data_IF_520558855425
#
_entry.id   IF_520558855425
#
_cell.length_a   1.000
_cell.length_b   1.000
_cell.length_c   1.000
_cell.angle_alpha   90.00
_cell.angle_beta   90.00
_cell.angle_gamma   90.00
#
_symmetry.space_group_name_H-M   'P 1'
#
loop_
_entity.id
_entity.type
_entity.pdbx_description
1 polymer ?
#
# COMPACT_ATOMS: atom_id res chain seq x y z
N UNK A 1 -19.58 7.19 0.99
CA UNK A 1 -18.71 6.33 1.80
C UNK A 1 -19.69 5.69 2.13
N UNK A 2 -19.94 4.17 1.99
CA UNK A 2 -21.01 3.73 2.87
C UNK A 2 -19.60 3.43 4.01
N UNK A 3 -20.52 3.99 5.00
CA UNK A 3 -19.78 4.34 6.60
C UNK A 3 -18.97 2.63 7.28
N UNK A 4 -20.77 2.23 7.16
CA UNK A 4 -20.71 0.91 7.57
C UNK A 4 -19.29 -0.08 7.22
N UNK A 5 -18.62 0.12 6.21
CA UNK A 5 -17.55 -0.75 6.27
C UNK A 5 -16.09 -0.23 6.59
N UNK A 6 -16.40 0.67 7.55
CA UNK A 6 -14.98 1.28 8.22
C UNK A 6 -14.67 -0.34 9.06
N UNK A 7 -15.69 -0.20 9.74
CA UNK A 7 -15.23 -1.25 10.82
C UNK A 7 -15.51 -2.89 10.58
N UNK A 8 -15.99 -3.39 9.42
CA UNK A 8 -16.63 -4.33 9.13
C UNK A 8 -15.33 -5.47 9.64
N UNK A 9 -15.28 -5.97 10.84
CA UNK A 9 -15.04 -7.49 11.45
C UNK A 9 -15.25 -6.88 12.63
N UNK A 10 -14.31 -8.24 13.19
CA UNK A 10 -14.59 -7.90 15.18
C UNK A 10 -13.88 -6.48 15.62
N UNK A 11 -14.32 -6.19 16.60
CA UNK A 11 -13.80 -4.80 17.18
C UNK A 11 -13.48 -5.73 18.75
N UNK A 12 -12.69 -4.81 19.53
CA UNK A 12 -12.52 -5.00 21.06
C UNK A 12 -12.49 -3.80 21.39
N UNK A 13 -13.33 -4.13 22.91
CA UNK A 13 -13.46 -3.14 23.88
C UNK A 13 -12.76 -3.88 25.26
N UNK A 14 -12.33 -2.76 26.06
CA UNK A 14 -11.65 -2.87 26.87
C UNK A 14 -11.82 -1.70 28.00
N UNK A 15 -12.86 -1.92 29.11
CA UNK A 15 -13.42 -1.41 29.64
C UNK A 15 -13.73 -2.20 30.97
N UNK A 16 -13.59 -2.10 31.93
CA UNK A 16 -13.73 -2.85 33.45
C UNK A 16 -15.49 -2.32 34.24
N UNK A 17 -16.07 -1.58 33.03
CA UNK A 17 -17.37 -0.93 32.87
C UNK A 17 -18.40 -1.82 31.73
N UNK A 18 -17.30 -2.67 30.63
CA UNK A 18 -18.20 -3.35 29.43
C UNK A 18 -19.25 -4.23 29.74
N UNK A 19 -19.86 -4.61 30.96
CA UNK A 19 -20.45 -5.74 31.32
C UNK A 19 -21.25 -5.06 32.53
N UNK A 20 -21.33 -3.94 32.66
CA UNK A 20 -22.28 -2.90 33.62
C UNK A 20 -23.47 -3.53 33.58
N UNK A 21 -24.63 -2.92 34.25
CA UNK A 21 -25.75 -2.66 34.15
C UNK A 21 -26.34 -1.77 33.64
N UNK A 22 -27.24 -1.28 32.54
CA UNK A 22 -27.85 0.09 31.97
C UNK A 22 -27.65 0.96 32.85
N UNK A 23 -27.24 2.09 32.04
CA UNK A 23 -26.82 3.55 32.26
C UNK A 23 -25.12 4.03 32.18
N UNK A 24 -24.48 3.20 32.11
CA UNK A 24 -22.84 3.15 31.65
C UNK A 24 -22.45 3.59 30.40
N UNK A 25 -21.76 4.78 30.07
CA UNK A 25 -21.62 5.50 28.67
C UNK A 25 -21.57 4.38 27.86
N UNK A 26 -20.08 3.50 28.41
CA UNK A 26 -19.71 2.12 27.58
C UNK A 26 -20.83 1.06 26.87
N UNK A 27 -21.96 0.88 27.99
CA UNK A 27 -23.00 0.39 27.89
C UNK A 27 -23.75 0.66 26.49
N UNK A 28 -23.80 1.97 26.51
CA UNK A 28 -24.52 2.93 25.36
C UNK A 28 -23.93 2.95 24.18
N UNK A 29 -22.73 2.53 23.83
CA UNK A 29 -21.77 2.88 22.79
C UNK A 29 -21.77 1.31 22.50
N UNK A 30 -21.58 0.41 23.19
CA UNK A 30 -21.54 -1.47 22.99
C UNK A 30 -23.03 -1.56 22.08
N UNK A 31 -24.03 -1.50 22.74
CA UNK A 31 -25.63 -1.32 22.52
C UNK A 31 -25.06 -0.94 20.93
N UNK A 32 -24.74 0.53 20.62
CA UNK A 32 -25.18 1.02 19.65
C UNK A 32 -24.41 0.59 18.65
N UNK A 33 -23.09 0.23 18.74
CA UNK A 33 -22.32 -0.70 17.96
C UNK A 33 -22.81 -2.37 17.59
N UNK A 34 -23.03 -3.35 18.25
CA UNK A 34 -23.59 -4.12 18.47
C UNK A 34 -24.76 -4.33 17.76
N UNK A 35 -26.22 -3.55 18.19
CA UNK A 35 -26.85 -3.76 17.94
C UNK A 35 -27.57 -2.79 16.82
N UNK A 36 -26.97 -1.90 16.38
CA UNK A 36 -27.33 -0.68 15.65
C UNK A 36 -26.77 -0.68 14.37
N UNK A 37 -25.43 -1.16 14.59
CA UNK A 37 -24.54 -1.20 13.36
C UNK A 37 -23.79 -3.28 12.90
N UNK A 38 -24.50 -3.87 14.09
CA UNK A 38 -24.47 -4.85 14.01
C UNK A 38 -22.95 -5.29 14.11
N UNK A 39 -22.20 -4.97 14.81
CA UNK A 39 -20.74 -4.99 14.73
C UNK A 39 -20.57 -6.43 15.88
N UNK A 40 -19.87 -7.45 15.40
CA UNK A 40 -19.57 -8.54 16.56
C UNK A 40 -18.22 -7.81 17.70
N UNK A 41 -18.41 -7.77 19.09
CA UNK A 41 -16.93 -7.20 19.36
C UNK A 41 -17.16 -8.14 20.69
N UNK A 42 -15.53 -8.09 20.95
CA UNK A 42 -14.44 -9.11 22.05
C UNK A 42 -14.69 -7.67 23.44
N UNK A 43 -15.16 -8.33 24.23
CA UNK A 43 -15.32 -7.84 25.86
C UNK A 43 -14.10 -8.00 26.49
N UNK A 44 -13.51 -7.07 26.92
CA UNK A 44 -12.64 -7.22 28.48
C UNK A 44 -12.62 -6.95 29.77
N UNK A 45 -12.53 -6.63 30.81
CA UNK A 45 -12.34 -6.12 31.70
C UNK A 45 -11.71 -5.69 32.22
N UNK A 46 -10.36 -5.79 31.76
CA UNK A 46 -9.20 -5.58 32.32
C UNK A 46 -8.00 -5.79 31.47
N UNK A 47 -6.89 -5.69 30.93
CA UNK A 47 -5.89 -5.50 29.72
C UNK A 47 -5.68 -7.44 29.81
N UNK A 48 -5.96 -7.66 28.39
CA UNK A 48 -5.74 -9.24 27.93
C UNK A 48 -4.26 -9.40 28.36
N UNK A 49 -3.78 -10.26 28.77
CA UNK A 49 -2.60 -11.23 29.27
C UNK A 49 -2.14 -11.68 27.59
N UNK A 50 -1.17 -11.45 27.06
CA UNK A 50 -0.87 -12.06 25.65
C UNK A 50 0.86 -12.29 25.92
N UNK A 51 1.24 -13.15 24.81
CA UNK A 51 2.60 -13.42 24.65
C UNK A 51 3.16 -12.59 23.52
N UNK A 52 1.95 -13.11 22.27
CA UNK A 52 2.43 -12.45 21.16
C UNK A 52 1.06 -11.39 20.40
N UNK A 53 1.27 -10.15 20.20
CA UNK A 53 0.41 -9.14 19.52
C UNK A 53 -0.42 -10.25 18.37
N UNK A 54 0.18 -10.83 17.38
CA UNK A 54 -0.34 -11.30 16.11
C UNK A 54 -1.33 -12.31 16.59
N UNK A 55 -1.47 -12.58 17.59
CA UNK A 55 -3.10 -13.08 17.99
C UNK A 55 -4.05 -12.31 18.04
N UNK A 56 -4.04 -11.30 17.93
CA UNK A 56 -5.23 -10.05 17.96
C UNK A 56 -5.04 -9.57 15.74
N UNK A 57 -4.46 -10.02 15.47
CA UNK A 57 -4.27 -10.23 13.67
C UNK A 57 -5.82 -9.60 13.20
N UNK A 58 -6.72 -10.51 13.77
CA UNK A 58 -8.61 -10.62 13.15
C UNK A 58 -9.08 -9.52 13.62
N UNK A 59 -8.33 -8.45 14.64
CA UNK A 59 -9.00 -7.54 15.73
C UNK A 59 -9.04 -6.15 14.40
N UNK A 60 -10.14 -5.62 14.09
CA UNK A 60 -10.14 -4.06 13.24
C UNK A 60 -10.01 -2.84 13.85
N UNK A 61 -10.40 -2.88 15.12
CA UNK A 61 -10.49 -1.75 16.17
C UNK A 61 -9.88 -1.64 17.63
N UNK A 62 -9.44 -1.49 18.54
CA UNK A 62 -9.93 -1.23 19.37
C UNK A 62 -10.18 -0.65 20.63
N UNK A 63 -11.51 -0.37 21.32
CA UNK A 63 -11.78 0.65 22.36
C UNK A 63 -10.94 0.36 23.76
N UNK A 64 -10.05 1.28 24.09
CA UNK A 64 -9.45 1.05 25.36
C UNK A 64 -10.37 2.26 26.76
N UNK A 65 -10.61 1.85 27.37
CA UNK A 65 -11.03 2.55 28.59
C UNK A 65 -9.21 2.85 29.43
N UNK A 66 -9.36 4.03 29.42
CA UNK A 66 -7.81 4.56 30.27
C UNK A 66 -7.64 4.70 31.79
N UNK A 67 -8.99 4.85 32.47
CA UNK A 67 -8.88 4.83 34.11
C UNK A 67 -9.73 3.15 34.31
N UNK A 68 -9.51 2.14 33.38
CA UNK A 68 -8.83 0.46 34.19
C UNK A 68 -9.01 0.75 35.53
N UNK A 69 -10.04 0.02 36.67
CA UNK A 69 -9.78 -0.06 37.75
C UNK A 69 -9.26 -1.27 37.58
N UNK A 70 -7.97 -1.87 38.57
CA UNK A 70 -7.68 -3.36 39.38
C UNK A 70 -8.65 -3.51 39.94
N UNK A 71 -9.70 -5.02 39.80
CA UNK A 71 -10.28 -5.56 40.43
C UNK A 71 -9.22 -6.07 41.22
N UNK A 72 -8.81 -6.18 42.18
CA UNK A 72 -8.19 -7.23 42.89
C UNK A 72 -9.73 -7.22 44.27
N UNK A 73 -8.87 -9.17 43.69
CA UNK A 73 -10.33 -9.81 44.28
C UNK A 73 -10.72 -9.88 45.71
N UNK A 74 -9.90 -9.09 46.64
CA UNK A 74 -10.08 -9.07 48.12
C UNK A 74 -10.50 -7.48 48.71
N UNK A 75 -10.31 -6.38 47.97
CA UNK A 75 -10.65 -5.22 48.92
C UNK A 75 -12.29 -4.31 48.32
N UNK A 76 -12.98 -4.84 49.09
CA UNK A 76 -14.17 -3.87 49.36
C UNK A 76 -13.64 -2.73 50.38
N UNK A 77 -13.18 -2.68 50.44
CA UNK A 77 -12.54 -1.35 51.66
C UNK A 77 -11.08 -0.47 50.96
N UNK A 78 -10.32 -0.72 50.02
CA UNK A 78 -9.86 0.30 49.79
C UNK A 78 -9.77 1.97 49.90
N UNK A 79 -9.41 2.79 50.37
CA UNK A 79 -9.55 4.57 50.13
C UNK A 79 -9.69 4.64 48.76
N UNK A 80 -10.71 5.38 47.87
CA UNK A 80 -10.27 6.16 46.33
C UNK A 80 -9.70 7.00 46.45
N UNK A 81 -8.25 6.29 45.58
CA UNK A 81 -7.10 7.69 45.26
C UNK A 81 -6.03 7.22 46.23
N UNK A 82 -4.90 6.22 45.69
CA UNK A 82 -4.20 5.76 45.88
C UNK A 82 -2.94 6.13 44.73
N UNK A 83 -2.47 7.33 44.90
CA UNK A 83 -1.65 7.66 43.54
C UNK A 83 -0.81 6.75 42.66
N UNK A 84 -0.59 6.18 43.61
CA UNK A 84 0.28 5.04 43.05
C UNK A 84 0.01 4.24 41.93
N UNK A 85 -1.25 3.56 42.25
CA UNK A 85 -1.85 2.34 41.57
C UNK A 85 -2.45 3.13 40.31
N UNK A 86 -3.22 4.46 40.57
CA UNK A 86 -3.00 4.99 39.23
C UNK A 86 -2.21 5.12 38.33
N UNK A 87 -0.56 5.31 38.41
CA UNK A 87 0.36 5.27 38.34
C UNK A 87 0.67 4.05 37.19
N UNK A 88 0.76 2.58 38.35
CA UNK A 88 1.06 1.68 37.76
C UNK A 88 -0.03 1.56 36.67
N UNK A 89 -1.47 1.64 36.33
CA UNK A 89 -2.27 1.35 35.64
C UNK A 89 -2.18 1.85 34.21
N UNK A 90 -1.72 3.52 34.56
CA UNK A 90 -1.06 4.21 33.17
C UNK A 90 0.37 3.25 32.23
N UNK A 91 0.79 2.68 33.14
CA UNK A 91 2.19 2.58 33.04
C UNK A 91 1.91 0.61 31.77
N UNK A 92 0.68 0.40 32.83
CA UNK A 92 0.19 -1.52 31.85
C UNK A 92 -0.63 -0.96 30.53
N UNK A 93 -1.34 0.21 30.57
CA UNK A 93 -1.85 0.49 29.22
C UNK A 93 -0.89 1.28 28.14
N UNK A 94 0.51 1.62 28.84
CA UNK A 94 1.12 1.88 27.43
C UNK A 94 2.04 0.77 27.27
N UNK A 95 2.66 -0.12 27.86
CA UNK A 95 3.40 -1.36 27.51
C UNK A 95 2.48 -2.24 26.56
N UNK A 96 0.84 -2.09 26.99
CA UNK A 96 -0.04 -2.74 26.36
C UNK A 96 -0.27 -2.53 25.01
N UNK A 97 -0.34 -0.43 25.00
CA UNK A 97 -0.28 -0.23 23.58
C UNK A 97 0.84 -0.34 22.66
N UNK A 98 2.13 -0.28 23.25
CA UNK A 98 3.43 -0.56 22.46
C UNK A 98 3.28 -1.88 21.77
N UNK A 99 3.40 -2.63 23.26
CA UNK A 99 3.21 -4.10 22.50
C UNK A 99 1.99 -4.92 21.35
N UNK A 100 0.88 -4.19 20.99
CA UNK A 100 0.10 -3.95 20.07
C UNK A 100 1.08 -3.62 19.16
N UNK A 101 1.32 -1.93 18.80
CA UNK A 101 1.27 -1.25 17.88
C UNK A 101 2.74 -1.81 17.74
N UNK A 102 3.93 -2.48 18.12
CA UNK A 102 4.95 -2.72 17.38
C UNK A 102 4.63 -4.05 16.66
N UNK A 103 2.97 -5.14 16.40
CA UNK A 103 3.11 -5.53 15.43
C UNK A 103 2.23 -5.55 14.51
N UNK A 104 0.92 -4.60 15.01
CA UNK A 104 0.05 -4.24 14.13
C UNK A 104 -0.51 -2.75 13.91
N UNK A 105 -0.70 -3.08 12.91
CA UNK A 105 -1.52 -1.66 12.15
C UNK A 105 -2.83 -1.81 12.67
N UNK A 106 -3.09 -1.52 13.41
CA UNK A 106 -5.15 -1.17 14.49
C UNK A 106 -5.19 0.19 14.52
N UNK A 107 -6.53 0.64 14.39
CA UNK A 107 -7.14 2.09 14.99
C UNK A 107 -7.20 1.82 16.83
N UNK A 108 -6.77 2.65 17.42
CA UNK A 108 -7.19 2.41 19.20
C UNK A 108 -7.66 3.93 19.04
N UNK A 109 -8.83 3.45 19.91
CA UNK A 109 -9.80 4.48 20.46
C UNK A 109 -9.88 4.59 21.97
N UNK A 110 -9.31 5.73 22.49
CA UNK A 110 -8.82 5.72 23.66
C UNK A 110 -9.91 6.96 24.35
N UNK A 111 -11.60 6.22 25.02
CA UNK A 111 -12.27 6.76 25.78
C UNK A 111 -12.17 7.08 27.13
N UNK A 112 -11.82 8.27 28.30
CA UNK A 112 -11.72 8.40 28.81
C UNK A 112 -12.54 9.55 30.06
N UNK A 113 -12.50 9.63 31.11
CA UNK A 113 -13.02 10.93 31.90
C UNK A 113 -11.97 12.14 32.02
N UNK A 114 -11.33 11.36 31.92
CA UNK A 114 -9.53 12.49 31.89
C UNK A 114 -9.64 13.67 30.82
N UNK A 115 -8.57 14.50 30.89
CA UNK A 115 -8.22 15.34 29.66
C UNK A 115 -7.81 14.61 28.66
N UNK A 116 -7.87 15.21 27.59
CA UNK A 116 -6.96 14.59 26.22
C UNK A 116 -5.69 15.09 26.37
N UNK A 117 -5.46 16.30 26.61
CA UNK A 117 -3.75 16.75 26.98
C UNK A 117 -3.24 15.41 27.80
N UNK A 118 -4.21 15.55 29.30
CA UNK A 118 -3.26 14.44 30.24
C UNK A 118 -2.45 13.29 29.37
N UNK A 119 -3.68 12.23 28.88
CA UNK A 119 -3.48 11.47 28.00
C UNK A 119 -2.61 11.31 26.87
N UNK A 120 -2.67 12.40 26.09
CA UNK A 120 -1.10 12.44 25.42
C UNK A 120 -0.20 13.00 25.53
N UNK A 121 0.08 13.29 26.84
CA UNK A 121 1.33 13.64 27.62
C UNK A 121 1.51 11.97 27.80
N UNK A 122 1.32 11.38 28.89
CA UNK A 122 1.64 9.73 28.75
C UNK A 122 1.61 8.65 27.50
N UNK A 123 1.51 9.08 25.82
CA UNK A 123 1.14 8.83 25.37
C UNK A 123 2.74 9.02 24.44
N UNK A 124 2.88 10.29 24.50
CA UNK A 124 4.10 10.96 24.56
C UNK A 124 5.72 10.71 25.08
N UNK A 125 5.27 10.44 26.41
CA UNK A 125 6.88 9.77 27.13
C UNK A 125 6.57 8.65 27.04
N UNK A 126 6.00 7.70 26.95
CA UNK A 126 5.69 6.08 26.06
C UNK A 126 6.19 6.18 24.73
N UNK A 127 6.38 7.43 23.95
CA UNK A 127 6.93 7.28 22.54
C UNK A 127 5.61 6.37 21.79
N UNK A 128 4.40 6.86 22.16
CA UNK A 128 3.21 5.93 21.17
C UNK A 128 2.90 7.32 20.70
N UNK A 129 3.65 8.46 20.84
CA UNK A 129 2.47 9.74 19.84
C UNK A 129 4.17 10.55 20.28
N UNK A 130 3.97 11.25 18.87
CA UNK A 130 4.84 12.56 18.91
C UNK A 130 4.79 14.30 18.94
N UNK A 131 4.84 14.74 19.85
CA UNK A 131 4.66 16.36 20.54
C UNK A 131 4.24 17.02 18.83
N UNK A 132 5.08 16.90 17.81
CA UNK A 132 4.84 17.62 16.55
C UNK A 132 3.92 17.35 15.67
N UNK A 133 3.03 15.55 15.60
CA UNK A 133 2.41 15.00 15.04
C UNK A 133 1.20 14.31 15.45
N UNK A 134 0.95 14.74 16.81
CA UNK A 134 -0.19 14.17 17.45
C UNK A 134 -1.38 13.45 16.59
N UNK A 135 -1.80 14.38 15.41
CA UNK A 135 -3.15 13.67 14.73
C UNK A 135 -2.36 12.86 13.78
N UNK A 136 -1.50 11.99 14.11
CA UNK A 136 -0.89 11.62 12.81
C UNK A 136 -0.35 9.87 13.53
N UNK A 137 -1.31 9.59 14.53
CA UNK A 137 -1.17 8.31 15.14
C UNK A 137 -1.84 7.35 15.08
N UNK A 138 -1.90 6.03 14.92
CA UNK A 138 -3.05 4.81 15.08
C UNK A 138 -3.95 4.99 16.73
N UNK A 139 -3.73 6.09 17.10
CA UNK A 139 -4.06 6.06 18.54
C UNK A 139 -5.14 7.39 18.27
N UNK A 140 -6.50 7.35 18.96
CA UNK A 140 -7.48 8.68 18.63
C UNK A 140 -7.95 8.39 20.09
N UNK A 141 -7.89 9.70 20.99
CA UNK A 141 -8.11 10.17 22.31
C UNK A 141 -9.60 11.02 22.16
N UNK A 142 -10.23 10.88 22.98
CA UNK A 142 -11.68 11.30 23.06
C UNK A 142 -12.42 11.26 24.29
N UNK A 143 -13.23 12.37 25.20
CA UNK A 143 -13.96 12.23 26.52
C UNK A 143 -14.67 11.31 25.75
N UNK A 144 -16.07 10.22 26.37
CA UNK A 144 -16.78 9.43 26.36
C UNK A 144 -17.82 10.04 26.33
N UNK A 145 -17.60 11.64 27.01
CA UNK A 145 -19.06 12.25 26.31
C UNK A 145 -19.08 12.81 24.89
N UNK A 146 -17.86 13.14 24.54
CA UNK A 146 -18.40 13.58 22.84
C UNK A 146 -18.70 12.55 22.03
N UNK A 147 -18.58 11.80 22.64
CA UNK A 147 -19.18 10.73 21.45
C UNK A 147 -20.74 10.21 21.33
N UNK A 148 -21.54 11.57 22.57
CA UNK A 148 -23.46 11.67 22.34
C UNK A 148 -23.66 13.54 21.79
N UNK A 149 -24.21 13.39 21.09
CA UNK A 149 -24.92 14.26 20.39
C UNK A 149 -25.77 15.08 21.73
N UNK A 150 -26.38 16.32 21.13
CA UNK A 150 -27.36 16.83 22.39
C UNK A 150 -28.51 16.54 23.09
N UNK A 151 -28.66 15.69 21.86
CA UNK A 151 -30.13 14.57 22.14
C UNK A 151 -29.64 13.22 23.21
N UNK A 152 -28.03 13.15 23.42
CA UNK A 152 -27.94 11.88 23.99
C UNK A 152 -27.61 10.38 22.74
N UNK A 153 -27.91 10.63 22.10
CA UNK A 153 -27.73 9.51 20.62
C UNK A 153 -25.62 9.94 20.32
N UNK A 154 -25.53 8.05 20.41
CA UNK A 154 -24.39 7.80 19.75
C UNK A 154 -23.86 8.51 18.75
N UNK A 155 -22.85 9.19 18.17
CA UNK A 155 -22.46 10.09 17.21
C UNK A 155 -20.70 9.45 16.85
N UNK A 156 -20.47 8.04 17.60
CA UNK A 156 -19.06 7.52 17.50
C UNK A 156 -18.66 7.30 16.13
N UNK A 157 -19.79 6.93 15.33
CA UNK A 157 -19.26 6.56 13.64
C UNK A 157 -18.70 7.90 13.08
N UNK A 158 -19.36 8.85 13.00
CA UNK A 158 -19.50 9.99 12.59
C UNK A 158 -17.64 10.90 13.29
N UNK A 159 -17.51 10.73 14.59
CA UNK A 159 -16.20 11.33 15.12
C UNK A 159 -15.39 10.29 14.62
N UNK A 160 -15.58 8.74 14.16
CA UNK A 160 -14.65 8.55 13.93
C UNK A 160 -13.83 8.24 12.19
N UNK A 161 -15.55 8.83 11.84
CA UNK A 161 -14.93 9.03 10.25
C UNK A 161 -14.47 10.06 9.63
N UNK A 162 -14.72 11.21 10.78
CA UNK A 162 -13.82 12.74 10.41
C UNK A 162 -12.02 12.19 10.81
N UNK A 163 -12.04 11.84 11.83
CA UNK A 163 -10.43 11.08 12.49
C UNK A 163 -10.17 10.03 11.03
N UNK A 164 -10.73 9.63 10.30
CA UNK A 164 -10.31 8.46 9.08
C UNK A 164 -9.88 9.59 7.99
N UNK A 165 -10.68 10.55 7.86
CA UNK A 165 -10.06 11.29 6.75
C UNK A 165 -9.22 12.12 7.06
N UNK A 166 -8.52 12.51 7.83
CA UNK A 166 -7.38 13.04 8.52
C UNK A 166 -6.21 11.99 8.24
N UNK A 167 -6.59 10.38 8.62
CA UNK A 167 -5.60 9.29 8.26
C UNK A 167 -5.56 8.36 7.29
N UNK A 168 -4.81 9.31 5.86
CA UNK A 168 -5.04 8.20 4.65
C UNK A 168 -4.30 6.44 4.85
N UNK A 169 -3.49 7.44 5.69
CA UNK A 169 -2.72 5.54 5.52
C UNK A 169 -3.56 4.85 6.27
N UNK A 170 -4.11 4.93 7.53
CA UNK A 170 -5.43 3.88 7.98
C UNK A 170 -6.26 3.66 6.99
N UNK A 171 -6.54 4.57 6.32
CA UNK A 171 -7.96 4.38 5.27
C UNK A 171 -7.35 3.61 4.42
N UNK A 172 -6.51 3.66 3.50
CA UNK A 172 -6.32 2.66 2.74
C UNK A 172 -5.68 1.51 2.86
N UNK A 173 -4.92 1.35 4.33
CA UNK A 173 -5.02 0.00 4.90
C UNK A 173 -6.16 -0.93 4.69
N UNK A 174 -6.90 -0.17 5.71
CA UNK A 174 -8.39 -0.96 5.78
C UNK A 174 -9.11 -1.59 4.73
N UNK A 175 -9.28 -0.67 3.91
CA UNK A 175 -10.28 -0.66 2.99
C UNK A 175 -9.17 -1.63 2.27
N UNK A 176 -7.95 -1.69 1.58
CA UNK A 176 -7.15 -3.04 0.85
C UNK A 176 -7.38 -3.99 1.62
N UNK A 177 -7.17 -3.75 3.26
CA UNK A 177 -7.14 -5.31 4.15
C UNK A 177 -9.17 -6.35 3.51
N UNK A 178 -9.65 -5.49 3.79
CA UNK A 178 -11.19 -5.90 3.35
C UNK A 178 -11.25 -6.52 2.37
N UNK A 179 -10.53 -5.56 0.93
CA UNK A 179 -10.76 -6.51 -0.32
C UNK A 179 -9.18 -7.98 -0.28
N UNK A 180 -8.63 -7.57 0.26
CA UNK A 180 -7.44 -9.26 1.04
C UNK A 180 -8.62 -10.19 1.31
N UNK A 181 -8.81 -10.00 1.93
CA UNK A 181 -9.52 -10.62 3.10
C UNK A 181 -10.85 -11.48 1.90
N UNK A 182 -11.62 -11.00 1.17
CA UNK A 182 -12.32 -11.28 0.60
C UNK A 182 -11.83 -12.02 -0.40
N UNK A 183 -10.89 -11.60 -1.46
CA UNK A 183 -10.05 -12.38 -2.05
C UNK A 183 -9.41 -13.69 -1.52
N UNK A 184 -9.02 -14.07 -0.39
CA UNK A 184 -8.64 -15.38 0.33
C UNK A 184 -9.70 -15.90 0.45
N UNK A 185 -10.81 -15.99 1.06
CA UNK A 185 -11.98 -16.21 1.08
C UNK A 185 -12.26 -16.75 -0.56
N UNK A 186 -12.59 -16.57 -1.27
CA UNK A 186 -13.16 -16.47 -2.83
C UNK A 186 -12.13 -17.40 -2.73
N UNK A 187 -10.91 -17.56 -2.74
CA UNK A 187 -9.66 -18.53 -3.67
C UNK A 187 -10.42 -19.72 -2.66
N UNK A 188 -10.29 -20.06 -1.66
CA UNK A 188 -9.92 -20.78 -0.33
C UNK A 188 -11.47 -21.59 -0.35
N UNK A 189 -12.75 -21.14 -0.85
CA UNK A 189 -13.87 -21.33 -1.61
C UNK A 189 -14.22 -22.41 -2.28
N UNK A 190 -12.80 -21.27 -3.73
CA UNK A 190 -13.02 -22.39 -4.67
C UNK A 190 -12.24 -23.45 -5.17
N UNK A 191 -11.29 -22.94 -4.38
CA UNK A 191 -10.01 -24.78 -4.28
C UNK A 191 -11.02 -25.54 -3.45
N UNK A 192 -11.58 -24.98 -2.41
CA UNK A 192 -11.90 -26.39 -1.69
C UNK A 192 -13.19 -26.47 -2.63
N UNK A 193 -14.32 -26.20 -3.42
CA UNK A 193 -14.97 -26.83 -4.10
C UNK A 193 -14.59 -27.83 -4.95
N UNK A 194 -13.02 -27.18 -5.47
CA UNK A 194 -12.62 -28.17 -6.51
C UNK A 194 -12.34 -28.95 -5.72
N UNK A 195 -11.56 -29.95 -4.46
CA UNK A 195 -11.39 -31.07 -4.15
C UNK A 195 -10.90 -30.40 -2.72
N UNK A 196 -11.38 -30.95 -1.13
CA UNK A 196 -11.06 -31.01 0.42
C UNK A 196 -9.27 -31.27 -0.22
N UNK A 197 -8.96 -32.26 -0.82
CA UNK A 197 -7.80 -32.53 -0.72
C UNK A 197 -6.60 -31.69 -1.64
N UNK A 198 -6.73 -30.57 -2.32
CA UNK A 198 -6.53 -29.69 -2.81
C UNK A 198 -5.24 -29.30 -2.81
N UNK A 199 -4.45 -29.31 -1.36
CA UNK A 199 -3.12 -28.85 -0.41
C UNK A 199 -2.35 -30.37 -0.74
N UNK A 200 -2.54 -31.45 -0.87
CA UNK A 200 -2.42 -32.98 -0.92
C UNK A 200 -1.56 -32.77 -2.26
N UNK A 201 -2.78 -32.46 -3.32
CA UNK A 201 -2.82 -32.39 -4.98
C UNK A 201 -1.52 -31.73 -5.24
N UNK A 202 -1.60 -30.70 -5.01
CA UNK A 202 -0.44 -29.35 -5.17
C UNK A 202 0.76 -30.18 -4.72
N UNK A 203 0.56 -30.63 -3.40
CA UNK A 203 2.18 -30.88 -2.84
C UNK A 203 3.44 -31.81 -3.54
N UNK A 204 2.27 -32.90 -3.76
CA UNK A 204 2.72 -34.23 -4.68
C UNK A 204 3.26 -33.49 -5.84
N UNK A 205 2.55 -32.51 -6.47
CA UNK A 205 2.80 -32.23 -7.79
C UNK A 205 4.34 -31.44 -7.78
N UNK A 206 4.45 -30.19 -6.82
CA UNK A 206 5.92 -30.03 -6.74
C UNK A 206 6.53 -30.66 -5.97
N UNK A 207 6.61 -31.61 -5.66
CA UNK A 207 7.50 -33.14 -4.60
C UNK A 207 8.45 -33.56 -6.35
N UNK A 208 7.25 -33.79 -7.04
CA UNK A 208 7.10 -34.76 -8.35
C UNK A 208 8.00 -33.68 -9.13
N UNK A 209 7.96 -32.52 -8.96
CA UNK A 209 8.49 -31.51 -9.99
C UNK A 209 10.39 -31.57 -9.27
N UNK A 210 10.31 -31.68 -7.64
CA UNK A 210 11.82 -31.99 -7.22
C UNK A 210 11.83 -30.13 -6.80
N UNK A 211 10.58 -29.01 -6.86
CA UNK A 211 10.94 -28.05 -5.74
C UNK A 211 10.16 -28.29 -4.13
N UNK A 212 10.76 -27.08 -3.62
CA UNK A 212 9.99 -26.94 -1.89
C UNK A 212 8.38 -26.70 -2.61
N UNK A 213 7.87 -27.86 -1.66
CA UNK A 213 6.43 -27.99 -1.82
C UNK A 213 5.80 -26.47 -0.99
N UNK A 214 6.00 -25.85 -0.17
CA UNK A 214 5.66 -25.24 1.33
C UNK A 214 5.78 -23.65 0.18
N UNK A 215 6.97 -23.80 -0.40
CA UNK A 215 7.11 -22.17 -0.93
C UNK A 215 6.63 -21.84 -2.20
N UNK A 216 6.19 -23.20 -3.27
CA UNK A 216 5.50 -22.79 -4.24
C UNK A 216 3.60 -22.65 -3.84
N UNK A 217 3.40 -23.42 -3.01
CA UNK A 217 1.76 -23.78 -2.48
C UNK A 217 1.40 -22.12 -1.96
N UNK A 218 2.59 -21.54 -1.09
CA UNK A 218 2.27 -20.29 -0.96
C UNK A 218 2.35 -18.86 -2.08
N UNK A 219 3.40 -19.43 -2.54
CA UNK A 219 3.70 -18.45 -4.29
C UNK A 219 2.14 -18.61 -4.85
N UNK A 220 1.44 -19.62 -5.29
CA UNK A 220 0.37 -19.77 -5.95
C UNK A 220 -0.77 -19.33 -5.06
N UNK A 221 -1.22 -19.49 -4.04
CA UNK A 221 -2.18 -18.80 -3.08
C UNK A 221 -2.10 -17.75 -3.34
N UNK A 222 -0.63 -16.83 -2.86
CA UNK A 222 -0.29 -15.67 -2.87
C UNK A 222 -0.72 -14.80 -4.29
N UNK A 223 -0.50 -15.55 -5.15
CA UNK A 223 -0.82 -15.24 -6.38
C UNK A 223 -2.56 -15.22 -7.30
N UNK A 224 -3.30 -16.59 -7.17
CA UNK A 224 -4.44 -16.45 -6.83
C UNK A 224 -5.27 -15.14 -6.31
N UNK A 225 -4.72 -14.83 -4.92
CA UNK A 225 -5.28 -14.32 -3.67
C UNK A 225 -4.95 -12.65 -4.64
N UNK A 226 -3.84 -12.44 -5.46
CA UNK A 226 -3.90 -11.01 -5.89
C UNK A 226 -4.48 -10.91 -7.01
N UNK A 227 -4.64 -11.76 -8.03
CA UNK A 227 -5.09 -11.97 -9.32
C UNK A 227 -7.27 -11.70 -8.93
N UNK A 228 -7.29 -11.93 -7.85
CA UNK A 228 -8.71 -11.72 -7.20
C UNK A 228 -9.07 -10.92 -6.68
N UNK A 229 -8.46 -9.81 -5.94
CA UNK A 229 -8.97 -8.37 -5.70
C UNK A 229 -9.40 -7.68 -6.61
N UNK A 230 -10.34 -7.03 -6.47
CA UNK A 230 -11.20 -6.24 -7.35
C UNK A 230 -10.23 -4.80 -6.90
N UNK A 231 -10.67 -4.26 -7.90
CA UNK A 231 -10.29 -2.42 -8.01
C UNK A 231 -10.85 -1.82 -7.50
N UNK A 232 -9.70 -0.96 -6.36
CA UNK A 232 -10.31 -0.81 -5.18
C UNK A 232 -10.07 1.06 -5.57
N UNK A 233 -11.88 1.08 -5.55
CA UNK A 233 -11.81 2.62 -5.81
C UNK A 233 -11.43 3.60 -4.17
N UNK A 234 -10.46 4.37 -4.24
CA UNK A 234 -10.21 5.11 -2.83
C UNK A 234 -11.08 6.78 -3.16
N UNK A 235 -11.25 7.19 -2.20
CA UNK A 235 -11.48 8.39 -2.22
C UNK A 235 -10.89 9.81 -2.23
N UNK A 236 -10.92 10.30 -3.72
CA UNK A 236 -10.36 11.14 -4.03
C UNK A 236 -10.19 12.70 -3.06
N UNK A 237 -10.98 12.86 -2.46
CA UNK A 237 -11.80 13.59 -1.09
C UNK A 237 -10.39 13.11 -0.30
N UNK A 238 -9.86 12.49 0.06
CA UNK A 238 -9.36 11.60 1.25
C UNK A 238 -7.79 11.83 0.54
N UNK A 239 -7.95 11.12 -0.69
CA UNK A 239 -6.28 11.04 -1.06
C UNK A 239 -5.46 12.47 -1.88
N UNK A 240 -6.26 12.68 -2.57
CA UNK A 240 -6.01 14.08 -3.69
C UNK A 240 -5.57 15.27 -2.67
N UNK A 241 -5.47 15.52 -1.34
CA UNK A 241 -5.07 16.50 -0.42
C UNK A 241 -3.79 16.34 -0.58
N UNK A 242 -3.40 17.67 -1.35
CA UNK A 242 -1.90 18.20 -1.22
C UNK A 242 -1.52 17.89 0.16
N UNK A 243 -0.07 17.46 0.10
CA UNK A 243 0.81 17.84 1.36
C UNK A 243 2.20 18.00 0.93
N UNK A 244 2.39 19.16 1.55
CA UNK A 244 4.01 19.46 1.82
C UNK A 244 4.99 18.33 2.29
N UNK A 245 5.49 17.70 1.81
CA UNK A 245 6.48 16.63 1.73
C UNK A 245 7.57 16.85 1.94
N UNK A 246 8.34 16.90 2.64
CA UNK A 246 10.14 16.53 2.89
C UNK A 246 10.51 15.71 1.80
N UNK A 247 11.13 16.15 1.16
CA UNK A 247 12.13 15.58 -0.13
C UNK A 247 12.45 14.50 1.00
N UNK A 248 13.07 14.14 2.32
CA UNK A 248 13.43 12.54 3.12
C UNK A 248 12.41 12.09 2.37
N UNK A 249 10.80 12.71 3.29
CA UNK A 249 9.65 11.61 3.01
C UNK A 249 9.61 10.98 1.75
N UNK A 250 9.72 12.11 0.67
CA UNK A 250 8.86 11.31 -0.69
C UNK A 250 10.27 10.25 -1.07
N UNK A 251 11.69 10.64 -0.73
CA UNK A 251 12.62 9.51 -1.37
C UNK A 251 12.18 8.26 -0.51
N UNK A 252 11.84 8.26 0.86
CA UNK A 252 11.44 7.12 1.82
C UNK A 252 10.90 6.43 1.21
N UNK A 253 9.21 6.88 0.82
CA UNK A 253 8.46 6.12 0.24
C UNK A 253 8.71 6.13 -0.92
N UNK A 254 9.22 6.14 -1.93
CA UNK A 254 9.76 6.13 -3.13
C UNK A 254 10.33 4.51 -3.12
N UNK A 255 11.64 4.70 -2.19
CA UNK A 255 12.23 3.68 -1.81
C UNK A 255 11.67 2.78 -1.67
N UNK A 256 10.65 2.49 -0.46
CA UNK A 256 9.84 1.37 -0.03
C UNK A 256 8.93 0.79 -1.22
N UNK A 257 8.18 1.83 -2.20
CA UNK A 257 7.96 1.72 -3.56
C UNK A 257 8.62 0.56 -4.32
N UNK A 258 9.62 0.71 -4.72
CA UNK A 258 10.49 -0.41 -5.37
C UNK A 258 11.55 -1.24 -4.96
N UNK A 259 11.77 -1.72 -3.81
CA UNK A 259 12.81 -2.15 -2.94
C UNK A 259 12.29 -2.51 -1.54
N UNK A 260 12.35 -3.79 -0.83
CA UNK A 260 12.15 -4.49 0.14
C UNK A 260 13.61 -4.88 0.45
N UNK A 261 13.98 -4.19 1.78
CA UNK A 261 14.63 -4.53 2.48
C UNK A 261 15.46 -5.83 2.87
N UNK A 262 16.42 -6.62 3.04
CA UNK A 262 17.21 -7.49 3.84
C UNK A 262 16.06 -8.38 5.17
N UNK A 263 15.71 -7.60 5.52
CA UNK A 263 15.16 -7.90 6.98
C UNK A 263 13.96 -8.72 6.85
N UNK A 264 13.39 -8.38 5.60
CA UNK A 264 11.89 -8.67 5.32
C UNK A 264 11.82 -9.84 4.32
N UNK A 265 12.58 -10.49 4.16
CA UNK A 265 12.95 -11.39 3.10
C UNK A 265 13.41 -13.03 3.67
N UNK A 266 12.53 -13.97 3.42
CA UNK A 266 13.29 -15.09 3.56
C UNK A 266 14.76 -15.65 2.81
N UNK A 267 15.13 -16.78 3.54
CA UNK A 267 16.46 -17.13 2.94
C UNK A 267 16.59 -17.57 1.56
N UNK A 268 15.96 -17.24 0.40
CA UNK A 268 16.10 -17.74 -0.71
C UNK A 268 15.77 -16.83 -1.91
N UNK A 269 16.99 -16.94 -2.43
CA UNK A 269 17.08 -16.80 -3.87
C UNK A 269 15.76 -16.22 -4.86
N UNK A 270 15.93 -14.70 -5.33
CA UNK A 270 14.91 -14.85 -6.25
C UNK A 270 15.25 -13.30 -7.34
N UNK A 271 14.83 -13.27 -8.00
CA UNK A 271 14.74 -12.37 -9.42
C UNK A 271 14.50 -10.86 -8.22
N UNK A 272 15.70 -9.93 -8.87
CA UNK A 272 15.46 -8.75 -7.99
C UNK A 272 16.36 -8.44 -7.21
N UNK A 273 17.13 -9.65 -6.18
CA UNK A 273 17.81 -9.44 -5.10
C UNK A 273 18.86 -8.97 -5.35
N UNK A 274 19.45 -7.69 -4.87
CA UNK A 274 20.35 -6.75 -4.73
C UNK A 274 21.37 -6.86 -3.87
N UNK A 275 22.77 -7.22 -4.34
CA UNK A 275 23.96 -7.47 -2.89
C UNK A 275 24.63 -6.20 -3.18
N UNK A 276 25.89 -5.74 -2.30
CA UNK A 276 26.30 -5.05 -1.52
C UNK A 276 27.89 -5.32 -1.66
N UNK A 277 28.92 -5.86 -2.58
CA UNK A 277 30.60 -5.80 -2.21
C UNK A 277 31.06 -4.33 -2.09
N UNK A 278 32.08 -4.79 -0.90
CA UNK A 278 33.06 -3.70 -0.67
C UNK A 278 32.29 -2.18 -0.51
N UNK A 279 30.77 -2.22 -0.29
CA UNK A 279 30.24 -0.81 0.38
C UNK A 279 30.03 -0.16 -0.75
N UNK A 280 30.62 -0.36 -1.94
CA UNK A 280 30.45 0.16 -3.66
C UNK A 280 30.29 -0.46 -4.28
N UNK A 281 30.05 -1.86 -4.66
CA UNK A 281 29.79 -2.07 -5.79
C UNK A 281 28.30 -3.02 -5.63
N UNK A 282 27.39 -2.42 -6.43
CA UNK A 282 26.19 -3.14 -6.35
C UNK A 282 25.46 -4.64 -7.69
N UNK A 283 24.96 -5.21 -7.13
CA UNK A 283 25.04 -6.32 -8.22
C UNK A 283 22.94 -6.87 -7.65
N UNK A 284 22.29 -6.87 -9.07
CA UNK A 284 21.27 -7.30 -9.40
C UNK A 284 21.17 -8.85 -10.02
N UNK A 285 20.26 -9.30 -9.03
CA UNK A 285 19.59 -10.71 -9.73
C UNK A 285 18.82 -10.86 -10.69
N UNK A 286 19.18 -11.12 -11.88
CA UNK A 286 18.27 -11.26 -13.32
C UNK A 286 17.58 -12.20 -13.43
N UNK A 287 18.21 -13.37 -12.93
CA UNK A 287 17.93 -14.80 -13.35
C UNK A 287 16.23 -14.90 -13.11
N UNK A 288 15.23 -15.47 -14.06
CA UNK A 288 13.91 -15.56 -14.08
C UNK A 288 13.72 -16.12 -12.72
N UNK A 289 12.54 -15.97 -11.86
CA UNK A 289 11.75 -16.51 -10.63
C UNK A 289 11.99 -18.31 -10.54
N UNK A 290 11.54 -18.85 -11.48
CA UNK A 290 11.01 -20.15 -11.55
C UNK A 290 12.94 -20.50 -11.77
N UNK A 291 13.80 -20.13 -12.02
CA UNK A 291 14.96 -20.97 -11.65
C UNK A 291 15.32 -20.55 -10.73
N UNK A 292 15.22 -19.44 -10.39
CA UNK A 292 15.91 -19.07 -8.49
C UNK A 292 15.43 -19.98 -7.51
N UNK A 293 14.56 -21.42 -8.21
CA UNK A 293 14.10 -22.28 -6.86
C UNK A 293 15.35 -23.52 -6.74
N UNK A 294 15.51 -23.63 -6.01
CA UNK A 294 16.70 -24.43 -5.69
C UNK A 294 16.32 -25.90 -5.49
N UNK A 295 16.50 -26.16 -7.16
CA UNK A 295 17.01 -28.00 -7.58
C UNK A 295 17.70 -28.91 -7.10
N UNK A 296 17.90 -29.12 -5.87
CA UNK A 296 19.16 -30.06 -6.39
C UNK A 296 20.42 -29.56 -5.19
N UNK A 297 20.00 -28.62 -4.34
CA UNK A 297 20.95 -27.80 -3.74
C UNK A 297 21.56 -26.68 -4.59
N UNK A 298 21.65 -26.74 -5.57
CA UNK A 298 22.22 -25.65 -7.09
C UNK A 298 21.56 -24.20 -6.63
N UNK A 299 21.54 -23.42 -6.21
CA UNK A 299 21.15 -22.00 -6.20
C UNK A 299 22.36 -20.82 -6.98
N UNK A 300 21.65 -20.85 -7.80
CA UNK A 300 22.95 -19.84 -8.81
C UNK A 300 21.93 -18.78 -9.25
N UNK A 301 22.59 -17.26 -9.09
CA UNK A 301 22.91 -16.33 -9.59
C UNK A 301 22.60 -15.78 -10.32
N UNK A 302 21.96 -14.86 -11.54
CA UNK A 302 22.71 -13.95 -12.51
C UNK A 302 23.20 -12.59 -12.05
N UNK A 303 24.07 -11.85 -12.21
CA UNK A 303 24.10 -10.62 -11.37
C UNK A 303 24.74 -9.55 -12.35
N UNK A 304 23.86 -8.73 -12.44
CA UNK A 304 24.43 -7.48 -13.65
C UNK A 304 24.79 -7.05 -12.37
N UNK A 305 26.42 -5.93 -12.75
CA UNK A 305 26.63 -5.29 -12.17
C UNK A 305 26.49 -3.81 -11.84
N UNK A 306 26.70 -3.21 -11.02
CA UNK A 306 26.08 -1.46 -11.02
C UNK A 306 26.40 -0.31 -9.94
N UNK A 307 26.52 0.88 -10.19
CA UNK A 307 26.96 1.77 -9.29
C UNK A 307 26.34 2.69 -8.91
N UNK A 308 26.11 3.43 -8.05
CA UNK A 308 25.94 4.36 -7.54
C UNK A 308 26.04 5.56 -8.37
N UNK A 309 24.93 6.01 -8.84
CA UNK A 309 25.11 7.45 -9.70
C UNK A 309 25.46 9.05 -8.87
N UNK A 310 26.30 9.87 -9.54
CA UNK A 310 26.66 10.72 -8.53
C UNK A 310 25.31 11.82 -8.69
N UNK A 311 25.16 12.85 -8.22
CA UNK A 311 24.16 13.67 -7.67
C UNK A 311 24.22 13.81 -9.18
N UNK A 312 25.35 14.32 -9.44
CA UNK A 312 25.69 15.71 -10.80
C UNK A 312 25.32 14.64 -12.19
N UNK A 313 25.44 13.27 -12.28
CA UNK A 313 25.02 12.55 -13.10
C UNK A 313 23.20 12.44 -13.06
N UNK A 314 22.75 12.11 -12.06
CA UNK A 314 21.27 11.91 -11.62
C UNK A 314 20.68 13.51 -11.96
N UNK A 315 21.26 14.33 -11.90
CA UNK A 315 20.41 15.45 -12.32
C UNK A 315 20.70 15.85 -13.87
N UNK A 316 21.86 15.35 -14.53
CA UNK A 316 22.01 15.31 -16.43
C UNK A 316 21.53 14.49 -16.74
N UNK A 317 21.16 13.37 -16.18
CA UNK A 317 20.34 12.05 -17.15
C UNK A 317 19.09 12.15 -16.63
N UNK A 318 18.56 12.85 -15.71
CA UNK A 318 16.70 13.30 -15.62
C UNK A 318 15.98 13.83 -16.48
N UNK A 319 15.52 13.61 -17.11
CA UNK A 319 14.61 14.06 -17.82
C UNK A 319 13.03 14.92 -17.27
N UNK A 320 13.52 16.19 -16.80
CA UNK A 320 11.98 16.94 -16.02
C UNK A 320 10.56 16.54 -16.89
N UNK A 321 10.48 16.63 -18.80
CA UNK A 321 9.84 16.63 -19.21
C UNK A 321 9.08 15.13 -18.92
N UNK A 322 9.85 14.46 -18.85
CA UNK A 322 9.53 13.04 -19.24
C UNK A 322 9.37 12.09 -17.61
N UNK A 323 9.88 12.51 -16.37
CA UNK A 323 9.78 12.10 -15.70
C UNK A 323 10.67 10.55 -15.51
N UNK A 324 11.54 10.80 -15.94
CA UNK A 324 13.00 9.52 -16.75
C UNK A 324 14.03 9.96 -16.44
N UNK A 325 14.48 8.60 -16.26
CA UNK A 325 16.54 8.58 -16.65
C UNK A 325 16.23 8.86 -18.11
N UNK A 326 17.55 9.42 -18.62
CA UNK A 326 18.05 9.12 -19.93
C UNK A 326 18.99 8.07 -20.03
N UNK A 327 18.31 6.87 -20.28
CA UNK A 327 19.59 5.50 -20.44
C UNK A 327 19.96 5.01 -21.56
N UNK A 328 20.81 4.80 -21.52
CA UNK A 328 21.71 4.77 -22.76
C UNK A 328 21.42 2.60 -22.85
N UNK A 329 21.45 2.00 -24.21
CA UNK A 329 21.13 1.34 -24.68
C UNK A 329 21.37 0.18 -23.71
N UNK A 330 22.08 -0.04 -23.06
CA UNK A 330 23.43 -0.80 -22.22
C UNK A 330 23.42 -1.38 -21.00
N UNK A 331 22.70 0.31 -19.70
CA UNK A 331 21.94 0.03 -18.63
C UNK A 331 20.89 0.36 -18.25
N UNK A 332 20.88 0.04 -17.37
CA UNK A 332 18.77 0.48 -17.09
C UNK A 332 19.63 0.96 -15.09
N UNK A 333 18.97 2.09 -14.93
CA UNK A 333 18.96 2.59 -13.95
C UNK A 333 17.58 2.79 -13.12
N UNK A 334 17.84 2.13 -11.67
CA UNK A 334 17.13 1.39 -10.26
C UNK A 334 16.97 2.77 -9.20
N UNK A 335 16.22 3.08 -9.27
CA UNK A 335 16.22 4.31 -7.64
C UNK A 335 14.86 4.74 -7.51
N UNK A 336 14.23 5.48 -6.18
CA UNK A 336 15.42 5.08 -5.27
C UNK A 336 15.43 3.93 -4.46
N UNK A 337 16.71 3.58 -3.95
CA UNK A 337 17.42 2.16 -2.73
C UNK A 337 17.45 2.96 -1.60
N UNK A 338 16.78 3.27 -1.01
CA UNK A 338 17.72 4.23 0.07
C UNK A 338 17.31 5.89 -0.46
N UNK A 339 18.16 6.66 -0.33
CA UNK A 339 18.57 7.37 -0.95
C UNK A 339 19.37 7.70 -2.57
N UNK A 340 19.75 6.65 -3.14
CA UNK A 340 20.16 6.02 -4.05
C UNK A 340 19.78 5.45 -5.17
N UNK A 341 20.35 6.02 -6.29
CA UNK A 341 19.83 5.51 -7.78
C UNK A 341 21.42 4.77 -8.34
N UNK A 342 21.06 3.38 -8.94
CA UNK A 342 21.82 2.73 -9.32
C UNK A 342 21.91 2.74 -10.83
N UNK A 343 22.95 2.55 -11.29
CA UNK A 343 22.97 2.02 -12.74
C UNK A 343 23.57 0.59 -12.49
N UNK A 344 23.04 0.04 -13.49
CA UNK A 344 23.67 -1.30 -13.38
C UNK A 344 23.73 -1.62 -15.40
N UNK A 345 24.99 -2.03 -15.56
CA UNK A 345 25.32 -2.07 -16.88
C UNK A 345 25.37 -3.79 -17.44
N UNK A 346 24.88 -4.02 -18.47
CA UNK A 346 24.40 -5.05 -19.18
C UNK A 346 25.38 -5.99 -19.60
N UNK A 347 26.62 -5.30 -19.62
CA UNK A 347 28.05 -6.08 -20.13
C UNK A 347 28.52 -6.63 -19.13
N UNK A 348 28.41 -6.54 -17.76
CA UNK A 348 29.17 -7.23 -16.63
C UNK A 348 28.48 -8.25 -15.77
N UNK A 349 28.20 -9.29 -16.51
CA UNK A 349 27.07 -10.08 -16.17
C UNK A 349 28.24 -11.17 -15.20
N UNK A 350 27.61 -11.24 -14.40
CA UNK A 350 28.22 -12.27 -13.32
C UNK A 350 27.25 -13.53 -12.94
N UNK A 351 27.78 -14.70 -13.14
CA UNK A 351 27.12 -15.89 -12.50
C UNK A 351 27.75 -16.35 -11.27
N UNK A 352 27.12 -16.80 -10.26
CA UNK A 352 27.68 -17.37 -9.24
C UNK A 352 26.81 -18.18 -8.10
N UNK A 353 27.34 -18.63 -7.17
CA UNK A 353 26.48 -19.87 -6.02
C UNK A 353 25.51 -18.56 -5.55
N UNK A 354 24.08 -18.95 -4.87
CA UNK A 354 23.93 -18.09 -3.82
C UNK A 354 23.98 -18.38 -2.17
N UNK A 355 24.67 -19.33 -2.13
CA UNK A 355 24.99 -19.37 -0.76
C UNK A 355 26.77 -18.84 -0.53
N UNK A 356 27.07 -18.54 -1.47
CA UNK A 356 28.29 -17.57 -1.48
C UNK A 356 28.41 -16.03 -1.58
N UNK A 357 26.84 -15.62 -1.80
CA UNK A 357 26.55 -14.54 -2.27
C UNK A 357 25.53 -13.74 -0.95
N UNK A 358 25.02 -14.47 -0.31
CA UNK A 358 23.83 -14.50 0.87
C UNK A 358 23.92 -13.43 1.67
N UNK A 359 25.04 -13.69 2.56
CA UNK A 359 25.42 -12.38 3.11
C UNK A 359 25.73 -11.08 2.66
N UNK A 360 25.80 -11.29 1.68
CA UNK A 360 26.24 -9.56 1.04
C UNK A 360 24.88 -9.18 0.29
N UNK A 361 23.76 -9.79 0.50
CA UNK A 361 22.45 -9.50 -0.33
C UNK A 361 22.08 -8.04 1.09
N UNK A 362 21.73 -7.38 0.35
CA UNK A 362 20.94 -6.03 1.14
C UNK A 362 19.59 -6.13 1.26
N UNK A 363 18.53 -6.35 0.18
CA UNK A 363 17.08 -6.57 -0.55
C UNK A 363 16.32 -7.14 -1.61
N UNK A 364 15.58 -6.48 -1.93
CA UNK A 364 14.95 -6.87 -3.44
C UNK A 364 14.60 -5.72 -4.00
N UNK A 365 14.73 -5.83 -5.24
CA UNK A 365 14.06 -4.89 -5.89
C UNK A 365 12.53 -5.20 -6.88
N UNK A 366 11.73 -5.25 -6.85
CA UNK A 366 10.31 -5.27 -6.92
C UNK A 366 9.77 -5.22 -8.12
N UNK A 367 8.91 -5.75 -9.08
CA UNK A 367 7.93 -5.57 -9.83
C UNK A 367 7.23 -4.33 -9.56
N UNK A 368 7.37 -3.12 -10.58
CA UNK A 368 7.46 -3.50 -12.31
C UNK A 368 9.10 -3.26 -12.04
N UNK A 369 9.92 -2.82 -11.34
CA UNK A 369 11.31 -2.07 -11.62
C UNK A 369 11.99 -3.27 -12.10
N UNK A 370 12.03 -4.45 -11.31
CA UNK A 370 12.65 -5.74 -11.52
C UNK A 370 12.67 -6.05 -12.89
N UNK A 371 11.29 -6.33 -13.63
CA UNK A 371 11.24 -6.49 -14.80
C UNK A 371 11.33 -5.91 -15.88
N UNK A 372 11.60 -4.43 -15.36
CA UNK A 372 11.84 -3.36 -16.63
C UNK A 372 13.48 -3.66 -16.62
N UNK A 373 14.37 -4.10 -15.77
CA UNK A 373 16.23 -4.48 -15.86
C UNK A 373 16.09 -5.61 -16.58
N UNK A 374 15.04 -6.80 -16.61
CA UNK A 374 15.09 -7.76 -16.93
C UNK A 374 14.90 -7.50 -18.60
N UNK A 375 13.57 -7.10 -18.83
CA UNK A 375 13.46 -6.47 -20.09
C UNK A 375 14.31 -5.64 -20.63
N UNK A 376 14.71 -4.88 -20.34
CA UNK A 376 16.01 -4.31 -20.89
C UNK A 376 17.32 -5.10 -21.45
N UNK A 377 17.54 -5.78 -20.48
CA UNK A 377 18.82 -7.17 -20.53
C UNK A 377 18.36 -7.85 -21.56
N UNK A 378 16.90 -8.13 -21.88
CA UNK A 378 16.98 -9.08 -22.93
C UNK A 378 17.06 -8.56 -23.83
N UNK A 379 16.71 -7.27 -24.56
CA UNK A 379 16.39 -6.42 -25.76
C UNK A 379 18.44 -6.36 -25.79
N UNK A 380 19.01 -5.85 -25.08
CA UNK A 380 20.41 -5.75 -25.30
C UNK A 380 21.14 -7.03 -25.92
N UNK A 381 21.26 -8.48 -25.28
CA UNK A 381 21.52 -9.55 -25.44
C UNK A 381 20.72 -9.86 -27.31
N UNK A 382 19.80 -9.42 -27.18
CA UNK A 382 19.17 -9.83 -28.96
C UNK A 382 19.68 -8.78 -29.78
N UNK A 383 20.49 -7.28 -29.92
CA UNK A 383 20.54 -6.65 -30.81
C UNK A 383 21.94 -7.11 -31.53
N UNK A 384 21.84 -7.06 -33.04
CA UNK A 384 22.84 -7.57 -34.03
C UNK A 384 23.81 -6.21 -33.93
N UNK A 385 25.15 -6.50 -33.76
CA UNK A 385 25.62 -5.36 -34.26
C UNK A 385 26.18 -5.31 -35.34
N UNK A 386 26.08 -4.66 -35.90
CA UNK A 386 25.96 -4.35 -38.08
C UNK A 386 27.38 -3.90 -37.78
N UNK A 387 28.31 -3.97 -39.04
CA UNK A 387 29.28 -4.16 -39.27
C UNK A 387 29.26 -2.30 -39.80
N UNK A 388 30.42 -1.60 -38.81
CA UNK A 388 30.53 -0.10 -39.17
C UNK A 388 31.05 -0.12 -41.19
N UNK A 389 30.48 0.56 -41.84
CA UNK A 389 30.97 0.61 -43.18
C UNK A 389 32.30 1.63 -43.00
N UNK A 390 33.34 0.92 -43.91
CA UNK A 390 34.42 1.72 -44.60
C UNK A 390 33.25 3.52 -45.52
N UNK A 391 34.26 4.39 -44.53
CA UNK A 391 33.71 5.88 -44.96
C UNK A 391 33.59 5.98 -46.65
N UNK A 392 34.54 5.11 -47.39
CA UNK A 392 34.95 4.63 -49.00
C UNK A 392 33.64 4.48 -49.65
N UNK A 393 33.15 3.59 -48.66
CA UNK A 393 31.63 3.09 -49.49
C UNK A 393 30.40 3.74 -49.20
N UNK A 394 30.65 5.27 -48.04
CA UNK A 394 29.55 5.80 -47.92
C UNK A 394 29.61 7.09 -49.37
N UNK A 395 28.91 7.02 -50.25
CA UNK A 395 28.18 8.19 -51.23
C UNK A 395 29.10 9.48 -50.59
N UNK A 396 30.33 9.56 -51.12
CA UNK A 396 30.74 11.19 -50.77
C UNK A 396 29.11 11.86 -50.78
N UNK A 397 28.87 12.52 -49.57
CA UNK A 397 28.09 13.62 -49.61
C UNK A 397 28.41 14.96 -49.40
N UNK A 398 29.18 14.70 -50.56
CA UNK A 398 29.62 16.48 -51.04
C UNK A 398 28.31 16.69 -50.96
N UNK A 399 28.27 17.48 -49.86
CA UNK A 399 27.36 18.34 -49.42
C UNK A 399 26.80 19.09 -50.38
N UNK A 400 25.88 18.68 -51.23
CA UNK A 400 24.37 18.96 -52.34
C UNK A 400 24.12 20.14 -51.13
N UNK A 401 24.55 21.42 -51.86
CA UNK A 401 24.04 22.51 -51.68
C UNK A 401 22.79 22.89 -51.90
N UNK A 402 21.85 21.87 -52.23
CA UNK A 402 20.29 21.65 -52.29
C UNK A 402 19.68 20.74 -50.67
N UNK A 403 20.33 21.08 -50.04
CA UNK A 403 20.41 20.37 -48.30
C UNK A 403 19.19 21.49 -47.70
N UNK A 404 19.01 22.90 -47.93
CA UNK A 404 18.55 23.69 -47.78
C UNK A 404 17.13 24.23 -48.37
N UNK A 405 16.92 22.83 -49.07
CA UNK A 405 15.40 23.14 -49.49
C UNK A 405 14.87 21.84 -49.70
N UNK A 406 14.99 21.14 -48.91
CA UNK A 406 14.72 19.57 -48.11
C UNK A 406 14.15 19.95 -46.36
N UNK A 407 15.04 20.32 -46.43
CA UNK A 407 14.39 20.96 -44.58
C UNK A 407 13.26 22.07 -45.05
N UNK A 408 13.57 23.32 -45.53
CA UNK A 408 12.48 24.31 -45.96
C UNK A 408 11.27 23.14 -46.37
N UNK A 409 11.12 22.23 -47.17
CA UNK A 409 9.31 21.62 -47.72
C UNK A 409 9.33 21.13 -46.61
N UNK A 410 10.20 20.29 -45.63
CA UNK A 410 9.70 19.45 -44.16
C UNK A 410 9.12 20.10 -43.06
N UNK A 411 9.94 21.17 -42.90
CA UNK A 411 9.57 23.00 -42.40
C UNK A 411 8.37 23.04 -42.67
N UNK A 412 8.01 23.42 -43.98
CA UNK A 412 6.75 23.71 -44.57
C UNK A 412 5.48 23.02 -44.72
N UNK A 413 5.82 21.41 -44.63
CA UNK A 413 5.06 20.30 -44.43
C UNK A 413 4.78 20.27 -42.67
N UNK A 414 5.26 20.34 -41.89
CA UNK A 414 5.28 20.35 -40.54
C UNK A 414 4.62 21.69 -39.73
N UNK A 415 5.10 22.90 -40.72
CA UNK A 415 3.58 24.02 -40.52
C UNK A 415 2.85 23.76 -40.80
N UNK A 416 2.27 22.85 -42.17
CA UNK A 416 0.94 22.68 -42.65
C UNK A 416 0.17 21.85 -41.88
N UNK A 417 0.51 21.16 -41.45
CA UNK A 417 0.32 19.70 -40.33
C UNK A 417 -0.03 20.45 -39.50
N UNK A 418 0.84 21.24 -38.54
CA UNK A 418 0.40 21.71 -37.63
C UNK A 418 -0.65 22.82 -37.44
N UNK A 419 -1.11 23.56 -38.85
CA UNK A 419 -2.24 24.37 -39.01
C UNK A 419 -3.66 23.21 -39.09
N UNK A 420 -3.69 22.01 -39.52
CA UNK A 420 -4.46 21.37 -39.80
C UNK A 420 -4.69 20.73 -38.09
N UNK A 421 -3.84 20.08 -37.76
CA UNK A 421 -4.24 20.16 -36.18
C UNK A 421 -5.10 20.66 -35.83
N UNK A 422 -4.47 22.06 -35.63
CA UNK A 422 -5.46 23.12 -35.07
C UNK A 422 -6.68 23.59 -35.31
N UNK A 423 -6.99 23.47 -36.68
CA UNK A 423 -8.79 23.06 -37.29
C UNK A 423 -9.11 22.17 -37.16
N UNK A 424 -8.60 21.11 -36.53
CA UNK A 424 -9.23 20.00 -36.08
C UNK A 424 -9.71 19.92 -34.72
N UNK A 425 -8.46 20.51 -34.02
CA UNK A 425 -8.99 20.87 -32.81
C UNK A 425 -9.90 21.71 -31.89
N UNK A 426 -9.69 22.81 -32.89
CA UNK A 426 -11.15 24.14 -33.23
C UNK A 426 -12.49 23.47 -33.54
N UNK A 427 -12.46 22.68 -34.37
CA UNK A 427 -13.71 21.48 -35.25
C UNK A 427 -14.22 20.71 -33.60
N UNK A 428 -13.53 20.19 -33.23
CA UNK A 428 -13.66 19.09 -32.12
C UNK A 428 -14.32 20.11 -30.90
N UNK A 429 -13.43 20.78 -30.54
CA UNK A 429 -14.46 21.96 -29.67
C UNK A 429 -15.82 22.98 -29.58
N UNK A 430 -15.88 22.90 -31.20
CA UNK A 430 -16.62 23.58 -31.57
C UNK A 430 -18.05 22.31 -31.73
N UNK A 431 -17.92 21.18 -31.71
CA UNK A 431 -18.64 20.13 -31.95
C UNK A 431 -19.14 19.89 -30.94
N UNK A 432 -18.36 19.70 -29.24
CA UNK A 432 -18.57 19.73 -28.26
C UNK A 432 -19.28 20.83 -27.32
N UNK A 433 -19.37 21.90 -28.00
CA UNK A 433 -20.30 22.69 -27.50
C UNK A 433 -21.54 22.89 -28.08
N UNK A 434 -21.35 21.88 -29.37
CA UNK A 434 -22.88 21.58 -29.65
C UNK A 434 -23.18 20.45 -28.94
N UNK A 435 -22.86 19.67 -28.75
CA UNK A 435 -23.53 18.44 -27.78
C UNK A 435 -23.56 19.22 -26.49
N UNK A 436 -22.95 19.70 -25.73
CA UNK A 436 -23.47 20.29 -24.78
C UNK A 436 -25.30 21.31 -24.63
N UNK A 437 -25.39 21.88 -26.06
CA UNK A 437 -26.48 22.45 -26.47
C UNK A 437 -27.41 21.45 -26.67
N UNK A 438 -27.10 20.52 -26.63
CA UNK A 438 -28.45 19.37 -27.62
C UNK A 438 -28.39 18.71 -25.89
N UNK A 439 -27.52 18.30 -25.10
CA UNK A 439 -27.97 18.10 -23.66
C UNK A 439 -28.59 19.12 -22.98
N UNK A 440 -28.37 20.19 -23.05
CA UNK A 440 -29.16 20.96 -22.37
C UNK A 440 -30.78 21.08 -22.88
N UNK A 441 -30.81 21.05 -24.03
CA UNK A 441 -32.31 20.71 -25.04
C UNK A 441 -33.20 19.64 -24.32
N UNK A 442 -32.52 18.37 -23.73
CA UNK A 442 -32.87 17.15 -23.67
C UNK A 442 -33.33 16.83 -22.50
N UNK A 443 -32.63 17.88 -21.50
CA UNK A 443 -33.53 17.76 -19.79
C UNK A 443 -33.98 19.07 -19.84
N UNK A 444 -34.79 19.93 -20.83
CA UNK A 444 -35.37 20.65 -20.31
C UNK A 444 -37.14 20.24 -21.48
N UNK A 445 -37.08 19.35 -22.19
CA UNK A 445 -38.32 18.17 -22.44
C UNK A 445 -38.44 17.16 -21.53
N UNK A 446 -38.09 17.02 -20.40
CA UNK A 446 -38.42 16.16 -19.60
C UNK A 446 -39.59 16.84 -18.17
N UNK A 447 -39.80 18.00 -18.39
CA UNK A 447 -40.97 18.71 -17.31
C UNK A 447 -42.44 19.16 -18.16
N UNK A 448 -42.93 18.05 -18.52
CA UNK A 448 -44.22 18.24 -18.90
C UNK A 448 -44.76 17.26 -19.71
N UNK A 449 -45.53 16.17 -18.68
CA UNK A 449 -47.14 15.81 -19.45
C UNK A 449 -47.60 15.07 -18.03
N UNK A 450 -48.86 14.84 -17.93
CA UNK A 450 -49.63 14.60 -16.73
C UNK A 450 -50.08 13.45 -16.79
N UNK A 451 -50.12 12.73 -15.75
CA UNK A 451 -51.33 11.44 -15.30
C UNK A 451 -52.50 11.26 -16.34
N UNK A 452 -52.76 10.14 -16.48
CA UNK A 452 -53.84 9.24 -17.15
C UNK A 452 -53.86 8.09 -16.99
N UNK A 453 -54.85 7.02 -15.96
CA UNK A 453 -55.94 6.42 -16.18
C UNK A 453 -55.37 4.80 -16.04
N UNK A 454 -55.61 4.15 -15.02
CA UNK A 454 -55.89 2.88 -15.00
C UNK A 454 -56.75 2.37 -15.85
N UNK A 455 -56.29 1.02 -15.86
CA UNK A 455 -57.16 0.33 -17.04
C UNK A 455 -56.86 -1.17 -16.29
N UNK A 456 -57.62 -1.80 -15.54
CA UNK A 456 -57.69 -3.43 -15.50
C UNK A 456 -57.49 -4.04 -16.29
N UNK A 457 -56.89 -5.43 -16.77
CA UNK A 457 -57.57 -6.65 -17.62
C UNK A 457 -57.34 -7.93 -16.33
N UNK A 458 -58.24 -8.72 -16.05
CA UNK A 458 -58.03 -10.00 -15.62
C UNK A 458 -57.89 -10.95 -16.73
N UNK A 459 -56.81 -11.70 -17.21
CA UNK A 459 -57.23 -12.94 -16.86
C UNK A 459 -56.11 -13.73 -16.39
#
# INVERSE_FOLDING_TARGET
>A
MDDSKLFNGIGMVIDDHVMSKEGDQIVQIVDYLENTKGLPLIKYTSLPEFSDATYFTGIKFILLDWDLKVLSAEDDELPIGIPQLQEDNKKENIEFLQKILSSLVVPIFIFSHNTVEDIQRYLIDGNLMDENNKDKVSIFVKSKSDLFDENRQCIMFDVVKEWFQSMPAMYVVNKWKMEYMYALNSMALDMKGASEYWPNILWKCYKDDGVNPSEEIVAVISQNVLSRIQPVEFDEKILGIEQDCSPNSLNNVLSKNCFIENEFLGDTSSTGDVYLEDKKYYYINIRPMCDCVDRNGNSVVYLLSGTKLTNSKVKNNYSTKYGKFNEQANTAIVGPIGDKFIEFRFKDLLIVDFETWKDKRIGRVIPPYVTYVAQKYGLYVHRQGLPRLPKEIIPNLQADTNVGNEDNDLNKQLSNSKKQIEKLTAKIAAMEKSKQHLCRWQNCKVIIAPSLKKRKFRK
#
